data_IF_501327862382
#
_entry.id   IF_501327862382
#
_cell.length_a   1.000
_cell.length_b   1.000
_cell.length_c   1.000
_cell.angle_alpha   90.00
_cell.angle_beta   90.00
_cell.angle_gamma   90.00
#
_symmetry.space_group_name_H-M   'P 1'
#
loop_
_entity.id
_entity.type
_entity.pdbx_description
1 polymer ?
#
# COMPACT_ATOMS: atom_id res chain seq x y z
N UNK A 1 47.42 16.88 5.83
CA UNK A 1 47.40 17.91 4.66
C UNK A 1 46.13 16.99 3.71
N UNK A 2 44.97 17.90 3.80
CA UNK A 2 44.03 17.70 3.10
C UNK A 2 44.16 18.25 1.79
N UNK A 3 43.37 17.84 0.78
CA UNK A 3 43.56 17.65 -0.77
C UNK A 3 42.29 18.91 -0.81
N UNK A 4 42.42 20.26 -1.74
CA UNK A 4 41.54 20.45 -1.47
C UNK A 4 41.54 20.72 -3.53
N UNK A 5 40.63 20.28 -4.24
CA UNK A 5 40.69 20.46 -5.22
C UNK A 5 38.92 21.28 -5.97
N UNK A 6 39.44 21.94 -6.36
CA UNK A 6 38.73 23.27 -6.92
C UNK A 6 38.27 23.05 -8.11
N UNK A 7 36.28 23.12 -8.76
CA UNK A 7 36.16 23.02 -9.60
C UNK A 7 36.20 24.34 -10.41
N UNK A 8 36.73 24.31 -12.03
CA UNK A 8 36.72 26.12 -12.20
C UNK A 8 35.15 25.78 -13.04
N UNK A 9 34.19 27.22 -12.69
CA UNK A 9 33.82 28.06 -13.15
C UNK A 9 33.70 28.29 -14.64
N UNK A 10 32.47 28.07 -15.51
CA UNK A 10 32.39 28.28 -17.06
C UNK A 10 32.89 29.79 -16.78
N UNK A 11 33.50 30.30 -18.07
CA UNK A 11 33.31 31.87 -18.91
C UNK A 11 32.18 32.54 -19.14
N UNK A 12 31.44 33.70 -19.08
CA UNK A 12 30.72 33.87 -19.64
C UNK A 12 31.12 35.46 -20.34
N UNK A 13 31.11 35.11 -21.90
CA UNK A 13 31.58 36.36 -23.14
C UNK A 13 31.42 37.77 -22.64
N UNK A 14 32.87 38.42 -22.88
CA UNK A 14 33.10 40.01 -22.71
C UNK A 14 32.11 40.74 -24.19
N UNK A 15 31.43 41.46 -24.24
CA UNK A 15 30.69 42.02 -24.79
C UNK A 15 31.66 43.65 -24.62
N UNK A 16 32.27 44.00 -26.15
CA UNK A 16 32.56 45.12 -25.67
C UNK A 16 32.11 46.37 -26.13
N UNK A 17 31.73 47.44 -25.68
CA UNK A 17 31.11 48.75 -26.00
C UNK A 17 32.03 50.02 -25.78
N UNK A 18 32.86 50.37 -26.99
CA UNK A 18 33.32 51.74 -26.87
C UNK A 18 32.52 53.10 -26.97
N UNK A 19 32.28 54.29 -25.60
CA UNK A 19 32.24 55.30 -26.04
C UNK A 19 32.81 56.38 -24.68
N UNK A 20 33.16 57.30 -24.92
CA UNK A 20 34.20 58.28 -24.58
C UNK A 20 33.93 58.56 -23.58
N UNK A 21 34.96 58.99 -22.33
CA UNK A 21 35.42 59.67 -21.15
C UNK A 21 34.63 61.43 -21.49
N UNK A 22 33.80 61.36 -20.22
CA UNK A 22 33.74 63.07 -19.50
C UNK A 22 33.16 62.86 -18.10
N UNK A 23 33.97 62.83 -16.75
CA UNK A 23 33.49 63.51 -15.86
C UNK A 23 32.43 63.64 -15.35
N UNK A 24 33.09 62.40 -13.88
CA UNK A 24 31.76 62.55 -12.89
C UNK A 24 32.92 61.78 -11.74
N UNK A 25 33.77 62.50 -10.69
CA UNK A 25 33.68 61.81 -9.28
C UNK A 25 33.37 61.96 -8.26
N UNK A 26 32.68 60.20 -8.34
CA UNK A 26 32.33 59.82 -7.16
C UNK A 26 32.53 58.31 -7.25
N UNK A 27 33.45 57.55 -6.71
CA UNK A 27 33.52 56.50 -6.27
C UNK A 27 32.66 55.84 -6.11
N UNK A 28 31.59 54.58 -6.29
CA UNK A 28 30.84 54.14 -5.88
C UNK A 28 31.46 52.72 -5.03
N UNK A 29 30.95 52.77 -3.88
CA UNK A 29 31.82 51.67 -2.74
C UNK A 29 31.32 50.43 -3.08
N UNK A 30 32.40 50.00 -3.35
CA UNK A 30 32.24 48.68 -3.81
C UNK A 30 31.34 47.49 -2.56
N UNK A 31 30.04 47.34 -2.40
CA UNK A 31 29.58 46.56 -0.98
C UNK A 31 30.26 45.20 -1.30
N UNK A 32 31.22 44.72 -0.86
CA UNK A 32 31.54 43.14 -0.72
C UNK A 32 30.34 42.16 -0.42
N UNK A 33 29.53 42.08 -1.17
CA UNK A 33 28.63 41.02 -0.20
C UNK A 33 29.51 39.63 -0.29
N UNK A 34 30.16 39.76 0.87
CA UNK A 34 30.36 38.21 1.65
C UNK A 34 29.47 36.99 1.28
N UNK A 35 29.54 35.96 0.14
CA UNK A 35 28.74 35.24 0.41
C UNK A 35 29.49 34.02 0.91
N UNK A 36 28.43 33.81 2.31
CA UNK A 36 28.74 32.67 3.43
C UNK A 36 28.71 31.30 2.67
N UNK A 37 29.88 31.12 2.40
CA UNK A 37 30.10 29.64 0.92
C UNK A 37 29.81 28.64 3.12
N UNK A 38 28.60 28.57 2.85
CA UNK A 38 27.83 27.01 4.05
C UNK A 38 28.75 25.91 3.54
N UNK A 39 29.88 25.65 4.45
CA UNK A 39 30.40 24.13 3.72
C UNK A 39 29.67 23.11 4.81
N UNK A 40 29.36 22.08 4.02
CA UNK A 40 28.53 21.34 4.05
C UNK A 40 29.94 20.28 4.96
N UNK A 41 29.74 19.69 6.11
CA UNK A 41 30.66 18.30 6.76
C UNK A 41 30.67 17.21 6.00
N UNK A 42 31.77 16.78 5.40
CA UNK A 42 32.13 16.03 4.09
C UNK A 42 31.18 14.34 4.90
N UNK A 43 31.33 14.38 6.56
CA UNK A 43 30.51 13.34 6.82
C UNK A 43 29.16 13.52 6.80
N UNK A 44 28.24 14.68 6.67
CA UNK A 44 27.36 14.69 6.68
C UNK A 44 26.88 14.45 5.11
N UNK A 45 27.65 14.65 4.31
CA UNK A 45 27.79 14.60 2.43
C UNK A 45 27.74 12.48 2.43
N UNK A 46 28.71 12.62 3.28
CA UNK A 46 28.74 11.00 3.46
C UNK A 46 27.24 9.97 3.40
N UNK A 47 26.87 10.85 4.75
CA UNK A 47 25.70 9.86 5.64
C UNK A 47 24.00 10.06 4.11
N UNK A 48 24.12 11.76 3.94
CA UNK A 48 23.02 11.83 2.85
C UNK A 48 23.17 10.58 1.13
N UNK A 49 24.41 10.73 1.10
CA UNK A 49 24.74 9.79 0.13
C UNK A 49 24.86 7.95 0.50
N UNK A 50 24.87 8.09 1.80
CA UNK A 50 24.52 6.48 1.95
C UNK A 50 23.01 6.10 2.08
N UNK A 51 22.04 7.09 2.96
CA UNK A 51 20.39 7.18 2.57
C UNK A 51 19.93 7.11 1.31
N UNK A 52 20.63 7.99 0.37
CA UNK A 52 20.11 7.73 -0.87
C UNK A 52 20.45 6.14 -1.16
N UNK A 53 21.67 5.93 -1.25
CA UNK A 53 21.96 4.17 -1.76
C UNK A 53 20.94 3.55 -1.25
N UNK A 54 20.24 3.42 0.05
CA UNK A 54 19.96 2.68 0.68
C UNK A 54 18.31 2.46 0.43
N UNK A 55 18.13 4.25 0.19
CA UNK A 55 16.49 4.15 -1.07
C UNK A 55 16.14 3.76 -1.93
N UNK A 56 17.17 3.37 -3.02
CA UNK A 56 17.56 3.19 -4.10
C UNK A 56 16.82 1.88 -4.61
N UNK A 57 17.81 1.00 -3.35
CA UNK A 57 17.86 -0.41 -3.08
C UNK A 57 16.44 -0.74 -2.49
N UNK A 58 15.39 0.53 -1.72
CA UNK A 58 14.72 0.06 -1.28
C UNK A 58 13.42 -0.19 -1.98
N UNK A 59 13.28 1.05 -3.45
CA UNK A 59 12.05 1.52 -4.29
C UNK A 59 12.50 -0.31 -5.31
N UNK A 60 13.79 -0.34 -5.26
CA UNK A 60 14.40 -1.32 -6.29
C UNK A 60 13.63 -2.87 -5.71
N UNK A 61 14.07 -2.77 -4.29
CA UNK A 61 12.82 -4.03 -4.04
C UNK A 61 11.48 -4.19 -3.88
N UNK A 62 10.95 -2.84 -3.60
CA UNK A 62 9.33 -2.50 -3.51
C UNK A 62 9.14 -2.58 -5.22
N UNK A 63 9.27 -2.28 -6.06
CA UNK A 63 9.36 -2.44 -7.43
C UNK A 63 9.43 -4.41 -7.78
N UNK A 64 10.26 -4.99 -7.73
CA UNK A 64 10.59 -6.53 -7.44
C UNK A 64 9.48 -7.09 -6.87
N UNK A 65 8.40 -6.64 -6.10
CA UNK A 65 8.01 -7.71 -5.39
C UNK A 65 6.60 -7.47 -5.73
N UNK A 66 6.30 -6.17 -5.63
CA UNK A 66 4.79 -6.00 -6.64
C UNK A 66 4.81 -6.38 -7.93
N UNK A 67 5.83 -6.39 -8.95
CA UNK A 67 6.22 -7.43 -10.00
C UNK A 67 5.58 -8.52 -9.84
N UNK A 68 6.74 -9.09 -8.52
CA UNK A 68 6.46 -10.17 -8.61
C UNK A 68 4.98 -10.88 -8.27
N UNK A 69 4.18 -10.19 -7.50
CA UNK A 69 3.26 -10.16 -7.18
C UNK A 69 1.94 -10.32 -7.99
N UNK A 70 2.25 -9.43 -8.89
CA UNK A 70 1.55 -8.68 -10.04
C UNK A 70 1.57 -10.35 -11.74
N UNK A 71 2.47 -10.55 -10.96
CA UNK A 71 2.86 -11.71 -12.17
C UNK A 71 2.52 -13.38 -11.32
N UNK A 72 2.55 -13.47 -10.50
CA UNK A 72 1.99 -14.56 -9.31
C UNK A 72 0.57 -14.97 -9.60
N UNK A 73 -0.04 -14.08 -9.42
CA UNK A 73 -1.41 -13.79 -9.62
C UNK A 73 -1.76 -13.67 -10.76
N UNK A 74 -1.44 -12.92 -11.81
CA UNK A 74 -1.55 -12.60 -12.70
C UNK A 74 -2.97 -11.69 -12.85
N UNK A 75 -2.39 -10.31 -11.97
CA UNK A 75 -3.14 -9.45 -11.38
C UNK A 75 -3.56 -8.31 -12.79
N UNK A 76 -2.13 -8.15 -14.03
CA UNK A 76 -2.55 -7.22 -14.34
C UNK A 76 -2.38 -7.62 -16.02
N UNK A 77 -3.19 -7.63 -17.44
CA UNK A 77 -2.89 -8.19 -18.40
C UNK A 77 -2.66 -6.59 -19.42
N UNK A 78 -2.62 -7.09 -20.51
CA UNK A 78 -2.10 -6.09 -21.50
C UNK A 78 -4.02 -5.35 -21.73
N UNK A 79 -4.03 -4.16 -21.87
CA UNK A 79 -5.12 -3.54 -22.19
C UNK A 79 -6.02 -3.18 -20.42
N UNK A 80 -5.43 -3.96 -19.83
CA UNK A 80 -6.18 -3.47 -18.73
C UNK A 80 -6.64 -2.23 -18.32
N UNK A 81 -7.80 -1.74 -17.61
CA UNK A 81 -8.28 -0.50 -16.86
C UNK A 81 -7.80 -0.36 -15.39
N UNK A 82 -6.87 0.10 -14.33
CA UNK A 82 -6.82 -0.43 -13.52
C UNK A 82 -7.33 0.66 -12.26
N UNK A 83 -8.30 0.78 -11.86
CA UNK A 83 -8.88 1.88 -10.54
C UNK A 83 -7.86 1.97 -9.75
N UNK A 84 -6.76 2.50 -8.91
CA UNK A 84 -6.29 2.69 -7.94
C UNK A 84 -6.90 3.63 -6.60
N UNK A 85 -7.44 2.81 -6.08
CA UNK A 85 -8.37 3.16 -4.55
C UNK A 85 -7.17 3.89 -3.73
N UNK A 86 -7.42 5.32 -3.54
CA UNK A 86 -6.62 6.32 -2.54
C UNK A 86 -7.08 6.32 -1.68
N UNK A 87 -6.31 6.29 -0.52
CA UNK A 87 -7.22 6.68 1.20
C UNK A 87 -6.54 7.82 1.63
N UNK A 88 -5.61 8.59 0.95
CA UNK A 88 -5.10 9.10 1.59
C UNK A 88 -3.81 8.63 2.75
N UNK A 89 -3.69 7.52 2.56
CA UNK A 89 -2.65 7.02 3.38
C UNK A 89 -1.81 6.67 2.82
N UNK A 90 -0.58 6.29 3.43
CA UNK A 90 1.03 5.97 3.03
C UNK A 90 1.07 4.50 2.25
N UNK A 91 -0.03 3.41 2.58
CA UNK A 91 -0.01 2.23 0.96
C UNK A 91 -0.18 2.74 0.32
N UNK A 92 -1.90 3.67 0.28
CA UNK A 92 -2.37 4.05 -1.05
C UNK A 92 -1.39 4.87 -2.40
N UNK A 93 -0.53 5.61 -1.26
CA UNK A 93 0.01 6.52 -2.15
C UNK A 93 1.17 5.33 -2.65
N UNK A 94 1.75 4.81 -1.50
CA UNK A 94 3.30 3.46 -2.36
C UNK A 94 2.78 2.50 -3.30
N UNK A 95 1.50 2.40 -3.47
CA UNK A 95 0.65 1.51 -4.11
C UNK A 95 0.49 2.35 -5.43
N UNK A 96 0.22 3.64 -5.54
CA UNK A 96 0.39 4.71 -7.05
C UNK A 96 1.77 4.58 -7.56
N UNK A 97 2.62 5.09 -6.71
CA UNK A 97 3.37 5.43 -7.12
C UNK A 97 4.68 4.48 -7.51
N UNK A 98 4.40 3.16 -6.93
CA UNK A 98 4.68 1.80 -7.48
C UNK A 98 4.68 1.27 -8.74
N UNK A 99 3.03 1.52 -8.91
CA UNK A 99 2.45 1.26 -10.17
C UNK A 99 3.03 1.96 -11.34
N UNK A 100 2.98 3.56 -10.92
CA UNK A 100 3.35 4.14 -12.24
C UNK A 100 4.65 3.75 -12.55
N UNK A 101 5.82 3.73 -11.79
CA UNK A 101 6.93 2.91 -12.22
C UNK A 101 7.33 2.00 -12.97
N UNK A 102 6.05 0.87 -12.47
CA UNK A 102 6.11 -0.25 -13.02
C UNK A 102 5.37 -0.18 -14.33
N UNK A 103 4.39 0.54 -14.75
CA UNK A 103 3.81 1.22 -15.77
C UNK A 103 4.80 1.39 -16.93
N UNK A 104 5.44 2.37 -17.01
CA UNK A 104 6.51 2.81 -17.54
C UNK A 104 7.87 1.81 -18.15
N UNK A 105 7.31 0.62 -17.47
CA UNK A 105 8.81 -0.78 -17.71
C UNK A 105 7.80 -1.48 -18.45
N UNK A 106 6.58 -1.42 -17.93
CA UNK A 106 5.93 -3.24 -18.17
C UNK A 106 6.30 -3.59 -19.71
N UNK A 107 6.08 -4.96 -19.69
CA UNK A 107 5.89 -5.36 -21.31
C UNK A 107 4.59 -4.91 -21.64
N UNK A 108 3.46 -4.96 -21.03
CA UNK A 108 2.04 -4.80 -21.39
C UNK A 108 1.65 -3.42 -20.69
N UNK A 109 0.34 -3.37 -22.13
CA UNK A 109 0.18 -2.03 -21.48
C UNK A 109 -1.08 -1.88 -21.16
N UNK A 110 -1.10 -1.04 -20.09
CA UNK A 110 -2.61 -0.55 -19.28
C UNK A 110 -2.54 0.61 -18.37
N UNK A 111 -4.00 0.53 -18.13
CA UNK A 111 -4.25 2.34 -18.13
C UNK A 111 -4.34 2.45 -16.05
N UNK A 112 -4.03 3.51 -15.70
CA UNK A 112 -4.00 3.74 -14.17
C UNK A 112 -4.82 4.90 -13.89
N UNK A 113 -5.81 5.06 -13.49
CA UNK A 113 -7.11 6.16 -12.93
C UNK A 113 -6.77 5.81 -11.68
N UNK A 114 -6.48 6.98 -10.93
CA UNK A 114 -6.57 7.49 -9.09
C UNK A 114 -8.29 7.28 -8.79
N UNK A 115 -8.07 7.46 -8.29
CA UNK A 115 -9.99 7.07 -7.40
C UNK A 115 -9.70 7.18 -5.62
N UNK A 116 -10.35 8.05 -5.56
CA UNK A 116 -10.49 8.05 -3.78
C UNK A 116 -11.90 8.41 -3.79
N UNK A 117 -12.53 8.19 -2.60
CA UNK A 117 -14.16 7.94 -2.14
C UNK A 117 -14.01 9.01 -1.12
N UNK A 118 -14.75 10.35 -1.48
CA UNK A 118 -14.83 11.27 -0.14
C UNK A 118 -16.00 11.10 0.18
N UNK A 119 -16.16 10.36 1.64
CA UNK A 119 -17.41 10.01 2.73
C UNK A 119 -18.06 11.09 2.94
N UNK A 120 -17.43 12.30 2.51
CA UNK A 120 -17.91 13.98 3.37
C UNK A 120 -18.23 13.70 5.20
N UNK A 121 -16.36 13.09 5.36
CA UNK A 121 -16.58 13.09 7.05
C UNK A 121 -16.18 14.20 7.22
N UNK A 122 -16.39 15.21 8.30
CA UNK A 122 -15.72 16.47 9.06
C UNK A 122 -14.58 16.54 8.82
N UNK A 123 -13.95 17.41 8.71
CA UNK A 123 -12.37 18.53 8.74
C UNK A 123 -11.45 16.98 7.57
N UNK A 124 -12.11 16.50 6.97
CA UNK A 124 -11.19 15.67 5.36
C UNK A 124 -10.60 16.83 4.23
N UNK A 125 -9.44 16.78 4.57
CA UNK A 125 -8.71 17.78 3.44
C UNK A 125 -9.09 17.31 2.31
N UNK A 126 -10.29 18.20 1.81
CA UNK A 126 -10.59 17.62 -0.05
C UNK A 126 -9.34 18.46 -0.55
N UNK A 127 -8.48 19.17 -0.53
CA UNK A 127 -7.80 19.91 -1.56
C UNK A 127 -5.91 19.31 -1.68
N UNK A 128 -6.00 18.34 -0.98
CA UNK A 128 -4.83 17.36 -0.46
C UNK A 128 -4.43 16.39 -2.09
N UNK A 129 -5.31 15.58 -1.93
CA UNK A 129 -5.23 14.26 -3.15
C UNK A 129 -5.35 15.21 -4.06
N UNK A 130 -5.99 15.83 -4.49
CA UNK A 130 -6.10 16.57 -6.20
C UNK A 130 -5.17 17.35 -6.43
N UNK A 131 -4.62 17.96 -5.50
CA UNK A 131 -3.35 19.16 -5.86
C UNK A 131 -1.95 17.80 -5.93
N UNK A 132 -2.16 16.70 -4.83
CA UNK A 132 -1.05 15.89 -5.47
C UNK A 132 -1.40 15.19 -6.67
N UNK A 133 -2.57 14.96 -7.17
CA UNK A 133 -2.50 14.07 -8.57
C UNK A 133 -2.14 14.79 -9.36
N UNK A 134 -2.48 16.29 -9.25
CA UNK A 134 -2.21 17.07 -11.04
C UNK A 134 -0.59 17.34 -10.55
N UNK A 135 -0.24 17.52 -9.72
CA UNK A 135 1.88 17.54 -9.86
C UNK A 135 1.74 16.52 -10.07
N UNK A 136 1.33 15.11 -9.97
CA UNK A 136 2.15 13.57 -10.56
C UNK A 136 1.21 13.82 -12.03
N UNK A 137 0.86 14.05 -12.47
CA UNK A 137 -0.29 14.49 -13.92
C UNK A 137 -0.96 13.11 -14.00
N UNK A 138 -1.47 12.19 -13.12
CA UNK A 138 -2.23 10.71 -13.15
C UNK A 138 -3.59 11.33 -13.66
N UNK A 139 -4.76 10.64 -14.17
CA UNK A 139 -6.07 10.77 -14.58
C UNK A 139 -6.67 10.47 -12.63
N UNK A 140 -7.30 10.90 -12.53
CA UNK A 140 -8.19 11.16 -11.46
C UNK A 140 -9.92 11.69 -10.69
N UNK A 141 -10.17 10.53 -10.45
CA UNK A 141 -11.21 11.39 -9.95
C UNK A 141 -11.79 10.94 -8.19
N UNK A 142 -12.46 12.30 -7.93
CA UNK A 142 -12.73 12.28 -6.59
C UNK A 142 -14.42 11.62 -6.53
N UNK A 143 -14.42 10.72 -5.81
CA UNK A 143 -16.03 9.96 -6.17
C UNK A 143 -16.83 10.68 -4.41
N UNK A 144 -17.44 11.06 -4.90
CA UNK A 144 -18.53 12.16 -3.68
C UNK A 144 -19.50 11.33 -3.30
N UNK A 145 -19.34 10.60 -1.83
CA UNK A 145 -20.98 9.66 -1.60
C UNK A 145 -20.74 10.03 0.13
N UNK A 146 -21.93 10.84 0.53
CA UNK A 146 -22.17 10.86 1.94
C UNK A 146 -22.53 9.17 3.01
N UNK A 147 -21.02 9.05 2.54
CA UNK A 147 -21.51 7.33 3.73
C UNK A 147 -21.22 7.52 4.99
N UNK A 148 -20.72 8.93 5.63
CA UNK A 148 -20.77 8.99 7.12
C UNK A 148 -21.51 9.43 7.21
N UNK A 149 -22.63 9.85 7.29
CA UNK A 149 -24.00 10.64 7.69
C UNK A 149 -24.43 9.08 7.51
N UNK A 150 -25.05 8.21 6.44
CA UNK A 150 -25.72 7.51 6.76
C UNK A 150 -24.86 6.15 7.76
N UNK A 151 -23.61 6.10 8.09
CA UNK A 151 -23.02 5.31 9.51
C UNK A 151 -23.53 5.75 10.33
N UNK A 152 -23.55 7.68 10.55
CA UNK A 152 -24.15 7.76 12.40
C UNK A 152 -25.27 7.54 12.08
N UNK A 153 -26.35 7.74 11.49
CA UNK A 153 -28.16 7.57 11.22
C UNK A 153 -27.85 6.37 11.97
N UNK A 154 -27.40 5.23 11.29
CA UNK A 154 -28.09 3.63 11.18
C UNK A 154 -27.28 3.10 12.37
N UNK A 155 -26.35 3.23 13.01
CA UNK A 155 -25.46 3.02 13.86
C UNK A 155 -25.61 3.11 15.17
N UNK A 156 -26.08 3.40 16.27
CA UNK A 156 -26.14 3.62 17.40
C UNK A 156 -24.57 3.94 18.22
N UNK A 157 -24.99 5.25 19.26
CA UNK A 157 -23.51 5.57 19.44
C UNK A 157 -22.98 4.91 20.57
N UNK A 158 -21.74 4.35 20.46
CA UNK A 158 -21.04 3.59 20.98
C UNK A 158 -20.77 2.10 20.41
N UNK A 159 -21.17 2.01 19.38
CA UNK A 159 -21.48 0.72 18.47
C UNK A 159 -20.27 0.27 17.43
N UNK A 160 -19.64 -0.65 17.44
CA UNK A 160 -18.93 -0.89 15.68
C UNK A 160 -19.34 -0.27 14.36
N UNK A 161 -19.10 1.05 14.00
CA UNK A 161 -19.33 1.44 12.79
C UNK A 161 -18.74 1.13 11.41
N UNK A 162 -17.70 -0.08 12.03
CA UNK A 162 -16.23 -0.04 10.77
C UNK A 162 -17.20 -1.42 9.28
N UNK A 163 -17.64 -2.18 9.71
CA UNK A 163 -18.48 -3.55 8.81
C UNK A 163 -19.27 -2.54 8.05
N UNK A 164 -20.39 -1.95 8.66
CA UNK A 164 -21.09 -0.99 7.84
C UNK A 164 -20.55 0.32 6.78
N UNK A 165 -19.65 1.21 7.09
CA UNK A 165 -18.73 1.75 6.42
C UNK A 165 -17.91 1.00 5.81
N UNK A 166 -17.49 0.14 6.02
CA UNK A 166 -16.37 -0.60 5.08
C UNK A 166 -17.38 -1.06 3.83
N UNK A 167 -18.53 -2.02 4.22
CA UNK A 167 -19.37 -2.07 3.33
C UNK A 167 -20.06 -1.37 2.45
N UNK A 168 -20.28 -0.07 2.31
CA UNK A 168 -20.96 1.06 1.88
C UNK A 168 -19.88 1.49 0.94
N UNK A 169 -18.18 1.55 1.77
CA UNK A 169 -17.70 1.91 0.56
C UNK A 169 -16.96 1.35 -0.23
N UNK A 170 -17.00 -0.01 -0.11
CA UNK A 170 -16.59 -1.47 -1.80
C UNK A 170 -17.91 -1.13 -2.52
N UNK A 171 -19.50 -0.84 -2.07
CA UNK A 171 -20.38 -0.77 -3.13
C UNK A 171 -20.07 0.65 -3.32
N UNK A 172 -19.98 1.66 -2.82
CA UNK A 172 -19.49 2.76 -3.97
C UNK A 172 -18.59 2.38 -5.24
N UNK A 173 -17.42 2.19 -4.21
CA UNK A 173 -16.31 2.01 -5.51
C UNK A 173 -16.48 0.75 -6.32
N UNK A 174 -17.26 -0.13 -6.03
CA UNK A 174 -17.78 -1.44 -7.22
C UNK A 174 -18.57 -0.67 -8.42
N UNK A 175 -19.47 -0.15 -7.62
CA UNK A 175 -20.59 0.40 -8.66
C UNK A 175 -19.71 1.73 -9.69
N UNK A 176 -19.01 2.23 -9.17
CA UNK A 176 -18.55 3.50 -10.09
C UNK A 176 -17.11 2.93 -10.71
N UNK A 177 -16.29 1.42 -10.26
CA UNK A 177 -15.77 0.52 -11.26
C UNK A 177 -16.51 -0.01 -12.61
N UNK A 178 -17.67 -0.44 -12.15
CA UNK A 178 -18.39 -0.79 -13.58
C UNK A 178 -19.13 -0.18 -13.91
N UNK A 179 -19.36 1.17 -13.85
CA UNK A 179 -19.96 2.39 -14.75
C UNK A 179 -18.94 2.91 -15.55
N UNK A 180 -17.69 2.98 -14.86
CA UNK A 180 -16.30 3.54 -15.94
C UNK A 180 -15.82 2.09 -16.60
N UNK A 181 -16.09 1.23 -16.57
CA UNK A 181 -15.92 -0.18 -17.49
C UNK A 181 -14.15 0.01 -16.80
N UNK A 182 -14.20 0.03 -15.71
CA UNK A 182 -12.44 -0.77 -14.97
C UNK A 182 -12.52 -2.39 -14.90
N UNK A 183 -11.50 -2.42 -15.29
CA UNK A 183 -10.95 -4.03 -15.64
C UNK A 183 -10.32 -4.77 -14.33
N UNK A 184 -10.17 -3.77 -13.58
CA UNK A 184 -9.10 -4.01 -12.11
C UNK A 184 -9.34 -2.97 -10.96
N UNK A 185 -9.51 -3.31 -9.77
CA UNK A 185 -9.89 -2.58 -8.80
C UNK A 185 -8.74 -2.64 -7.62
N UNK A 186 -7.53 -1.76 -7.95
CA UNK A 186 -5.95 -1.87 -6.41
C UNK A 186 -6.66 -1.26 -5.77
N UNK A 187 -5.74 -2.08 -4.34
CA UNK A 187 -6.25 -1.76 -3.04
C UNK A 187 -5.11 -1.75 -2.69
N UNK A 188 -4.44 -0.72 -1.75
CA UNK A 188 -3.06 -0.57 -1.17
C UNK A 188 -2.91 -1.97 0.40
N UNK A 189 -3.54 -2.71 0.30
CA UNK A 189 -3.48 -3.76 1.33
C UNK A 189 -1.91 -4.12 1.12
N UNK A 190 -1.16 -4.32 1.94
CA UNK A 190 -0.02 -5.26 2.04
C UNK A 190 0.30 -6.73 2.88
N UNK A 191 1.34 -7.20 2.58
CA UNK A 191 1.68 -8.83 3.34
C UNK A 191 1.25 -8.74 4.96
N UNK A 192 1.94 -7.54 5.81
CA UNK A 192 1.12 -7.56 6.95
C UNK A 192 -0.66 -7.53 7.27
N UNK A 193 -0.91 -7.12 6.54
CA UNK A 193 -2.51 -7.43 6.61
C UNK A 193 -3.07 -8.21 6.08
N UNK A 194 -2.26 -9.51 5.42
CA UNK A 194 -3.35 -10.08 4.75
C UNK A 194 -3.06 -11.36 5.99
N UNK A 195 -1.43 -11.48 6.72
CA UNK A 195 -1.46 -12.01 7.91
C UNK A 195 -2.07 -11.82 8.81
N UNK A 196 -2.55 -10.50 9.37
CA UNK A 196 -3.63 -9.92 10.21
C UNK A 196 -4.32 -10.31 10.02
N UNK A 197 -5.06 -10.57 9.08
CA UNK A 197 -6.35 -11.25 8.59
C UNK A 197 -6.52 -12.58 8.53
N UNK A 198 -5.45 -13.17 8.34
CA UNK A 198 -5.24 -14.98 8.93
C UNK A 198 -5.53 -15.14 10.26
N UNK A 199 -5.04 -14.54 10.82
CA UNK A 199 -4.51 -14.53 12.76
C UNK A 199 -5.87 -14.23 13.29
N UNK A 200 -6.89 -13.17 12.71
CA UNK A 200 -8.33 -12.63 13.31
C UNK A 200 -8.99 -13.73 12.72
N UNK A 201 -8.88 -14.51 11.53
CA UNK A 201 -9.76 -15.37 11.11
C UNK A 201 -9.71 -16.63 12.26
N UNK A 202 -8.27 -17.26 12.25
CA UNK A 202 -7.78 -18.32 13.14
C UNK A 202 -8.08 -18.01 14.51
N UNK A 203 -7.92 -16.87 15.34
CA UNK A 203 -8.18 -16.92 16.97
C UNK A 203 -9.49 -16.59 17.05
N UNK A 204 -10.67 -15.75 16.26
CA UNK A 204 -11.93 -15.20 16.31
C UNK A 204 -12.94 -16.18 15.03
N UNK A 205 -12.32 -16.43 14.09
CA UNK A 205 -13.09 -16.81 13.06
C UNK A 205 -13.16 -18.37 12.91
N UNK A 206 -12.70 -18.99 13.67
CA UNK A 206 -12.56 -20.55 13.15
C UNK A 206 -12.06 -20.93 11.85
N UNK A 207 -11.21 -19.86 11.40
CA UNK A 207 -11.37 -20.55 9.86
C UNK A 207 -9.69 -20.07 9.74
N UNK A 208 -9.27 -21.38 8.52
CA UNK A 208 -8.20 -20.93 7.92
C UNK A 208 -8.54 -20.46 6.72
N UNK A 209 -8.18 -18.74 6.65
CA UNK A 209 -8.28 -17.63 5.97
C UNK A 209 -7.73 -16.82 6.00
N UNK A 210 -7.47 -16.14 5.31
CA UNK A 210 -6.71 -14.71 4.77
C UNK A 210 -7.32 -13.68 3.49
N UNK A 211 -6.86 -12.83 3.68
CA UNK A 211 -7.01 -11.93 2.54
C UNK A 211 -6.31 -12.02 1.15
N UNK A 212 -7.28 -12.79 -0.04
CA UNK A 212 -6.37 -13.29 -1.19
C UNK A 212 -5.85 -12.11 -2.06
N UNK A 213 -5.11 -12.31 -2.62
CA UNK A 213 -3.79 -11.23 -3.51
C UNK A 213 -4.79 -10.47 -4.58
N UNK A 214 -5.71 -11.96 -4.93
CA UNK A 214 -6.54 -11.26 -6.25
C UNK A 214 -7.81 -11.96 -5.79
N UNK A 215 -9.08 -10.89 -6.04
CA UNK A 215 -10.26 -11.98 -5.45
C UNK A 215 -11.68 -11.25 -6.81
N UNK A 216 -12.51 -12.14 -7.24
CA UNK A 216 -13.38 -11.76 -8.13
C UNK A 216 -14.87 -11.20 -7.11
N UNK A 217 -15.73 -10.63 -7.29
CA UNK A 217 -16.53 -10.07 -6.36
C UNK A 217 -17.56 -11.23 -6.50
N UNK A 218 -18.76 -10.94 -5.34
CA UNK A 218 -19.15 -12.63 -5.37
C UNK A 218 -20.15 -12.59 -6.55
N UNK A 219 -20.74 -11.11 -7.18
CA UNK A 219 -21.94 -11.36 -8.45
C UNK A 219 -20.49 -11.23 -9.84
N UNK A 220 -19.36 -11.78 -9.60
CA UNK A 220 -18.69 -11.78 -10.91
C UNK A 220 -18.23 -10.69 -11.47
N UNK A 221 -18.71 -9.18 -11.50
CA UNK A 221 -18.36 -8.22 -11.91
C UNK A 221 -17.15 -7.53 -11.67
N UNK A 222 -16.48 -7.38 -10.29
CA UNK A 222 -15.52 -6.82 -10.06
C UNK A 222 -14.01 -7.67 -9.54
N UNK A 223 -12.86 -7.36 -10.73
CA UNK A 223 -11.89 -7.75 -9.90
C UNK A 223 -10.83 -7.18 -9.16
N UNK A 224 -10.81 -7.56 -7.82
CA UNK A 224 -10.42 -6.94 -7.00
C UNK A 224 -8.59 -7.42 -6.97
N UNK A 225 -7.50 -6.20 -6.81
CA UNK A 225 -6.24 -6.80 -6.99
C UNK A 225 -4.83 -6.42 -5.68
N UNK A 226 -4.67 -6.74 -5.58
CA UNK A 226 -3.24 -6.00 -3.89
C UNK A 226 -2.21 -6.34 -4.31
N UNK A 227 -1.47 -5.48 -5.50
CA UNK A 227 -0.31 -5.46 -5.80
C UNK A 227 1.54 -5.57 -4.61
N UNK A 228 0.75 -5.22 -3.64
CA UNK A 228 1.20 -4.97 -2.08
C UNK A 228 1.58 -6.54 -1.60
N UNK A 229 0.91 -7.19 -1.86
CA UNK A 229 0.79 -8.96 -1.49
C UNK A 229 2.04 -8.82 -0.75
N UNK A 230 2.89 -8.85 -1.48
CA UNK A 230 4.11 -9.47 -0.90
C UNK A 230 5.18 -8.09 -0.03
N UNK A 231 4.71 -6.69 0.02
CA UNK A 231 5.23 -5.97 0.99
C UNK A 231 5.17 -5.98 2.30
N UNK A 232 6.14 -5.82 2.86
CA UNK A 232 6.51 -5.60 4.37
C UNK A 232 5.98 -3.82 4.80
N UNK A 233 4.92 -3.74 5.82
CA UNK A 233 4.51 -2.50 6.41
C UNK A 233 5.52 -1.78 6.52
N UNK A 234 6.90 -2.22 7.36
CA UNK A 234 7.99 -1.48 7.31
C UNK A 234 8.57 -0.82 6.32
N UNK A 235 8.48 -1.69 5.20
CA UNK A 235 9.09 -0.98 3.89
C UNK A 235 8.51 0.08 3.28
N UNK A 236 7.10 -0.01 3.12
CA UNK A 236 5.91 1.08 2.95
C UNK A 236 6.28 2.42 3.91
N UNK A 237 6.59 2.47 5.22
CA UNK A 237 6.60 3.48 6.35
C UNK A 237 7.88 3.79 5.51
N UNK A 238 9.27 3.49 5.58
CA UNK A 238 10.45 3.63 5.57
C UNK A 238 9.99 4.73 3.99
N UNK A 239 9.64 3.90 2.71
CA UNK A 239 9.20 4.66 1.75
C UNK A 239 8.22 5.50 1.87
N UNK A 240 7.07 6.00 2.22
CA UNK A 240 6.38 7.08 2.00
C UNK A 240 7.04 8.37 3.01
N UNK A 241 7.88 7.94 4.15
CA UNK A 241 8.63 8.78 4.73
C UNK A 241 10.11 10.05 4.02
N UNK A 242 10.47 8.95 3.17
CA UNK A 242 11.18 9.87 1.65
C UNK A 242 10.60 9.92 0.65
N UNK A 243 9.67 9.58 0.16
CA UNK A 243 8.55 9.88 -0.40
C UNK A 243 7.70 11.60 -0.21
N UNK A 244 8.13 11.43 1.29
CA UNK A 244 7.15 12.54 1.18
C UNK A 244 5.67 12.76 1.64
N UNK A 245 5.28 11.80 1.07
CA UNK A 245 3.78 11.49 0.73
C UNK A 245 3.02 12.63 1.62
N UNK A 246 1.99 13.30 1.10
CA UNK A 246 1.07 14.55 1.87
C UNK A 246 -0.13 13.27 2.42
N UNK A 247 0.19 12.68 3.21
CA UNK A 247 -0.46 11.71 4.48
C UNK A 247 -1.70 12.14 5.14
N UNK A 248 -2.80 11.66 4.65
CA UNK A 248 -4.09 12.40 5.38
C UNK A 248 -4.72 11.84 6.63
N UNK A 249 -3.95 12.02 8.16
CA UNK A 249 -4.43 10.83 9.14
C UNK A 249 -6.03 10.48 9.10
N UNK A 250 -5.94 9.14 9.36
CA UNK A 250 -7.82 8.37 9.61
C UNK A 250 -7.57 8.88 11.02
N UNK A 251 -8.67 9.90 11.14
CA UNK A 251 -8.90 9.78 12.76
C UNK A 251 -10.52 9.85 13.05
N UNK A 252 -10.96 8.61 12.49
CA UNK A 252 -12.28 8.81 12.27
C UNK A 252 -13.00 7.77 12.77
N UNK A 253 -12.63 6.74 13.12
CA UNK A 253 -13.13 5.35 13.76
C UNK A 253 -12.54 4.91 15.13
N UNK A 254 -13.77 5.43 16.23
CA UNK A 254 -12.80 4.61 17.54
C UNK A 254 -13.85 3.71 17.82
N UNK A 255 -13.72 2.38 17.30
CA UNK A 255 -14.71 1.61 17.21
C UNK A 255 -13.89 0.04 17.65
N UNK A 256 -14.40 -0.59 18.00
CA UNK A 256 -14.05 -2.03 19.11
C UNK A 256 -13.48 -2.73 18.00
N UNK A 257 -13.45 -3.13 16.48
CA UNK A 257 -13.16 -4.05 15.67
C UNK A 257 -11.65 -3.73 15.19
N UNK A 258 -10.79 -2.19 15.83
CA UNK A 258 -10.16 -1.43 15.91
C UNK A 258 -8.84 -2.63 17.42
N UNK A 259 -9.93 -2.90 18.22
CA UNK A 259 -9.42 -3.22 19.42
C UNK A 259 -8.46 -4.38 19.09
N UNK A 260 -9.14 -5.64 18.62
CA UNK A 260 -8.96 -6.84 18.03
C UNK A 260 -7.39 -6.66 17.11
N UNK A 261 -8.02 -6.17 15.92
CA UNK A 261 -6.80 -5.81 15.34
C UNK A 261 -5.76 -5.11 15.81
N UNK A 262 -5.61 -4.32 16.52
CA UNK A 262 -4.40 -4.04 17.24
C UNK A 262 -4.10 -5.01 18.27
N UNK A 263 -4.76 -5.38 18.69
CA UNK A 263 -4.15 -6.65 20.02
C UNK A 263 -3.21 -7.64 18.68
N UNK A 264 -3.92 -8.14 17.53
CA UNK A 264 -2.97 -9.32 16.60
C UNK A 264 -1.88 -8.46 15.95
N UNK A 265 -2.07 -6.92 15.64
CA UNK A 265 -0.85 -5.95 15.35
C UNK A 265 0.50 -5.97 16.16
N UNK A 266 0.12 -6.10 17.53
CA UNK A 266 1.21 -5.74 18.81
C UNK A 266 1.83 -7.11 19.00
N UNK A 267 0.71 -7.95 19.06
CA UNK A 267 1.53 -9.72 18.80
C UNK A 267 2.68 -9.82 17.72
N UNK A 268 1.78 -9.37 16.21
CA UNK A 268 3.30 -9.18 14.88
C UNK A 268 3.94 -8.55 15.60
N UNK A 269 3.97 -7.31 15.87
CA UNK A 269 5.23 -6.64 15.98
C UNK A 269 6.03 -7.73 17.39
N UNK A 270 5.51 -7.75 18.38
CA UNK A 270 5.98 -8.47 19.46
C UNK A 270 7.33 -9.74 18.53
N UNK A 271 6.46 -10.37 17.98
CA UNK A 271 7.19 -11.60 17.05
C UNK A 271 8.07 -11.21 16.06
N UNK A 272 8.25 -10.16 15.62
CA UNK A 272 8.90 -9.78 14.54
C UNK A 272 10.67 -9.10 15.74
N UNK A 273 10.27 -8.63 16.62
CA UNK A 273 11.06 -8.26 17.80
C UNK A 273 11.95 -9.58 18.59
N UNK A 274 11.28 -10.66 18.41
CA UNK A 274 11.98 -12.11 19.28
C UNK A 274 12.22 -12.64 17.43
N UNK A 275 12.27 -12.84 16.90
CA UNK A 275 12.15 -13.97 16.37
C UNK A 275 12.80 -13.26 14.46
N UNK A 276 12.24 -12.14 14.34
CA UNK A 276 12.97 -11.29 13.17
C UNK A 276 12.18 -11.76 11.90
N UNK A 277 11.80 -12.87 11.26
CA UNK A 277 11.07 -13.72 10.00
C UNK A 277 9.44 -14.53 10.68
N UNK A 278 9.00 -13.98 11.88
CA UNK A 278 7.85 -14.93 11.90
C UNK A 278 6.80 -14.46 10.56
N UNK A 279 7.03 -13.39 10.75
CA UNK A 279 5.28 -13.22 9.12
C UNK A 279 5.75 -13.48 8.53
N UNK A 280 6.87 -13.64 7.51
CA UNK A 280 7.34 -14.26 6.54
C UNK A 280 6.78 -15.44 6.28
N UNK A 281 7.53 -16.43 7.53
CA UNK A 281 7.13 -18.21 7.80
C UNK A 281 5.47 -18.17 7.87
N UNK A 282 4.23 -17.31 8.65
CA UNK A 282 3.64 -17.27 8.23
C UNK A 282 3.02 -17.46 6.93
N UNK A 283 3.21 -16.22 5.87
CA UNK A 283 3.08 -15.71 5.37
C UNK A 283 3.23 -16.82 4.25
N UNK A 284 4.45 -17.72 4.07
CA UNK A 284 4.73 -18.60 3.31
C UNK A 284 4.39 -19.99 3.67
N UNK A 285 3.44 -19.98 5.03
CA UNK A 285 2.60 -20.96 4.98
C UNK A 285 0.97 -21.46 4.38
N UNK A 286 0.74 -19.51 4.06
CA UNK A 286 -0.54 -19.88 3.28
C UNK A 286 -0.35 -20.26 1.97
N UNK A 287 0.88 -20.01 1.35
CA UNK A 287 1.30 -20.67 -0.18
C UNK A 287 1.20 -22.51 0.01
N UNK A 288 2.03 -22.78 0.90
CA UNK A 288 2.22 -24.37 1.10
C UNK A 288 1.74 -24.67 2.58
N UNK A 289 0.43 -25.57 1.30
CA UNK A 289 -0.86 -26.19 2.59
C UNK A 289 -0.45 -27.81 1.73
N UNK A 290 -0.64 -28.56 3.20
CA UNK A 290 -0.55 -29.34 3.08
C UNK A 290 -2.19 -30.50 4.03
N UNK A 291 -3.07 -31.00 2.91
CA UNK A 291 -4.00 -30.70 3.09
C UNK A 291 -4.31 -32.17 3.72
N UNK A 292 -3.68 -33.16 3.38
CA UNK A 292 -3.83 -34.86 4.26
C UNK A 292 -3.07 -34.27 5.83
N UNK A 293 -2.23 -33.09 6.52
CA UNK A 293 -2.02 -32.52 7.47
C UNK A 293 -3.36 -31.74 8.49
N UNK A 294 -4.21 -31.35 7.74
CA UNK A 294 -5.40 -30.35 7.98
C UNK A 294 -6.70 -31.55 8.53
N UNK A 295 -7.55 -30.79 9.21
CA UNK A 295 -8.86 -31.70 9.94
C UNK A 295 -9.94 -31.70 9.24
N UNK A 296 -9.79 -30.80 7.65
CA UNK A 296 -10.98 -30.85 7.03
C UNK A 296 -11.32 -32.09 5.74
N UNK A 297 -12.68 -32.18 5.95
CA UNK A 297 -12.88 -34.00 4.96
C UNK A 297 -12.74 -33.54 3.73
N UNK A 298 -13.22 -31.78 3.83
CA UNK A 298 -13.96 -31.25 1.98
C UNK A 298 -12.39 -31.29 1.24
N UNK A 299 -11.71 -30.90 2.11
CA UNK A 299 -10.13 -30.64 1.24
C UNK A 299 -8.86 -31.94 1.32
N UNK A 300 -9.23 -33.27 1.80
CA UNK A 300 -8.73 -34.38 2.06
C UNK A 300 -9.68 -35.31 2.04
N UNK A 301 -9.52 -36.39 1.33
CA UNK A 301 -10.75 -37.24 1.56
C UNK A 301 -9.57 -38.56 2.80
N UNK A 302 -10.17 -38.33 4.00
CA UNK A 302 -9.50 -39.38 4.99
C UNK A 302 -10.51 -40.54 4.90
N UNK A 303 -11.21 -40.98 4.62
CA UNK A 303 -12.54 -42.04 4.85
C UNK A 303 -11.53 -42.91 3.61
N UNK A 304 -11.47 -42.40 2.61
CA UNK A 304 -10.46 -43.46 1.58
C UNK A 304 -9.40 -44.13 2.05
N UNK A 305 -8.66 -43.29 3.56
CA UNK A 305 -7.41 -44.50 3.79
C UNK A 305 -7.27 -45.54 4.25
N UNK A 306 -7.03 -46.92 4.07
CA UNK A 306 -6.74 -47.95 4.67
C UNK A 306 -7.31 -49.31 4.13
N UNK A 307 -8.05 -49.05 2.95
CA UNK A 307 -8.67 -50.13 2.15
C UNK A 307 -9.51 -50.28 2.49
N UNK A 308 -10.23 -51.21 1.48
CA UNK A 308 -11.40 -51.99 2.12
C UNK A 308 -13.00 -50.92 2.71
N UNK A 309 -13.80 -50.01 1.37
CA UNK A 309 -15.05 -49.36 1.37
C UNK A 309 -15.98 -50.45 2.09
N UNK A 310 -15.81 -50.93 2.63
CA UNK A 310 -16.77 -52.69 3.33
C UNK A 310 -17.09 -52.38 4.73
N UNK A 311 -15.81 -51.68 5.42
CA UNK A 311 -16.06 -51.14 6.80
C UNK A 311 -16.69 -50.17 7.26
N UNK A 312 -17.91 -49.82 7.26
CA UNK A 312 -19.14 -49.38 7.55
C UNK A 312 -19.32 -49.43 9.17
N UNK A 313 -19.04 -47.81 9.50
CA UNK A 313 -18.99 -47.63 10.85
C UNK A 313 -19.97 -48.24 11.53
N UNK A 314 -19.89 -49.36 11.96
CA UNK A 314 -21.15 -49.91 12.63
C UNK A 314 -20.96 -49.56 13.55
N UNK A 315 -20.28 -48.70 14.39
CA UNK A 315 -19.62 -48.27 16.24
C UNK A 315 -20.48 -46.72 16.33
N UNK A 316 -21.21 -46.18 15.23
CA UNK A 316 -22.04 -45.26 15.10
C UNK A 316 -23.10 -45.04 14.95
N UNK A 317 -23.61 -46.37 15.52
CA UNK A 317 -24.96 -46.52 16.11
C UNK A 317 -25.09 -46.85 17.28
N UNK A 318 -25.75 -45.99 18.34
CA UNK A 318 -25.84 -46.51 19.85
C UNK A 318 -27.30 -47.55 19.28
N UNK A 319 -27.58 -48.90 19.71
CA UNK A 319 -28.78 -49.53 19.85
C UNK A 319 -29.94 -49.13 20.03
N UNK A 320 -30.65 -48.23 19.63
CA UNK A 320 -32.50 -48.02 19.40
C UNK A 320 -32.67 -48.88 20.76
N UNK A 321 -32.71 -48.81 22.00
CA UNK A 321 -32.95 -49.06 23.15
C UNK A 321 -34.53 -49.01 23.16
N UNK A 322 -35.20 -50.44 22.41
CA UNK A 322 -36.81 -50.19 23.08
C UNK A 322 -37.27 -50.65 24.44
N UNK A 323 -37.75 -49.21 25.29
CA UNK A 323 -38.64 -49.53 26.07
C UNK A 323 -39.37 -48.62 26.13
#
# INVERSE_FOLDING_TARGET
MPDNRVVPLRRVGRHRVNKPWDSYTERPSVRLVVMSVVTVPVDALRAERAETVDLNKLNKRLRRQVGQAIMDYNMIVEGDRVMVCLSGGKDSYTLLDILLQLQAKAPVRFELVAVNLDQKQPDFPEHVLPAYLRELGVPFHILEQDTYSVVKRVIPEGKTMCSLCSRLRRGALYRYAEEQGFTKIALGHHKDDIVATFLLNLFHGGKLAAMPPKLQSDDGRNCVIRPLAYVRERDIIRYAEHRQFPIIPCNLCGSQEQLQRKQVRRMMDDWERQHGNRIEQVFAALTNVAPSQLADTQLFDFASLGGDAQAEASWLMPEAVNR
#
